data_IF_784375574450
#
_entry.id   IF_784375574450
#
_cell.length_a   1.000
_cell.length_b   1.000
_cell.length_c   1.000
_cell.angle_alpha   90.00
_cell.angle_beta   90.00
_cell.angle_gamma   90.00
#
_symmetry.space_group_name_H-M   'P 1'
#
loop_
_entity.id
_entity.type
_entity.pdbx_description
1 polymer ?
#
# COMPACT_ATOMS: atom_id res chain seq x y z
N UNK A 1 42.68 -7.96 3.88
CA UNK A 1 42.00 -8.67 4.23
C UNK A 1 40.54 -9.11 3.92
N UNK A 2 39.85 -9.85 2.85
CA UNK A 2 38.89 -10.24 2.47
C UNK A 2 37.88 -10.87 4.21
N UNK A 3 37.01 -10.22 4.54
CA UNK A 3 36.44 -10.89 5.50
C UNK A 3 35.15 -11.87 4.95
N UNK A 4 35.62 -13.42 4.92
CA UNK A 4 34.57 -14.43 4.16
C UNK A 4 34.49 -14.96 5.54
N UNK A 5 32.88 -14.74 5.97
CA UNK A 5 32.05 -15.33 6.56
C UNK A 5 32.77 -16.63 6.52
N UNK A 6 32.95 -17.20 7.90
CA UNK A 6 32.77 -18.83 7.92
C UNK A 6 31.94 -20.01 7.64
N UNK A 7 31.68 -20.52 6.76
CA UNK A 7 30.21 -21.53 6.99
C UNK A 7 29.72 -21.76 8.18
N UNK A 8 27.92 -21.71 8.04
CA UNK A 8 27.56 -21.73 9.58
C UNK A 8 28.03 -23.22 10.27
N UNK A 9 29.08 -23.02 10.99
CA UNK A 9 29.64 -23.94 11.96
C UNK A 9 28.53 -24.94 12.72
N UNK A 10 27.11 -24.66 12.38
CA UNK A 10 26.17 -25.54 12.79
C UNK A 10 25.04 -25.82 12.29
N UNK A 11 25.29 -27.08 12.22
CA UNK A 11 23.64 -27.56 11.53
C UNK A 11 22.20 -26.59 11.97
N UNK A 12 21.70 -26.05 10.84
CA UNK A 12 20.21 -25.09 11.22
C UNK A 12 19.46 -25.57 12.53
N UNK A 13 19.08 -25.79 13.40
CA UNK A 13 17.71 -26.09 14.29
C UNK A 13 17.08 -26.26 13.78
N UNK A 14 16.43 -27.85 13.43
CA UNK A 14 14.96 -27.99 13.02
C UNK A 14 13.73 -27.55 13.55
N UNK A 15 13.43 -26.69 12.85
CA UNK A 15 12.34 -26.20 12.80
C UNK A 15 11.19 -27.09 12.39
N UNK A 16 9.73 -27.43 13.08
CA UNK A 16 8.99 -27.90 13.68
C UNK A 16 7.72 -27.79 12.36
N UNK A 17 8.41 -26.85 10.94
CA UNK A 17 7.45 -26.56 9.79
C UNK A 17 8.59 -25.93 9.21
N UNK A 18 8.08 -26.14 7.47
CA UNK A 18 8.85 -25.29 6.82
C UNK A 18 9.08 -23.55 7.28
N UNK A 19 9.95 -22.89 6.30
CA UNK A 19 10.44 -21.24 6.64
C UNK A 19 10.46 -21.04 4.63
N UNK A 20 9.18 -20.26 4.57
CA UNK A 20 9.19 -19.49 3.42
C UNK A 20 9.59 -18.24 3.61
N UNK A 21 10.19 -18.07 2.07
CA UNK A 21 10.35 -16.35 1.95
C UNK A 21 9.10 -16.16 1.03
N UNK A 22 8.74 -15.21 1.64
CA UNK A 22 7.41 -14.54 1.00
C UNK A 22 7.77 -13.11 0.21
N UNK A 23 9.14 -12.72 -0.28
CA UNK A 23 9.67 -11.38 -0.45
C UNK A 23 11.30 -11.43 -0.71
N UNK A 24 11.56 -12.31 -1.65
CA UNK A 24 13.14 -12.46 -2.17
C UNK A 24 13.04 -11.84 -3.49
N UNK A 25 14.21 -11.18 -3.62
CA UNK A 25 14.15 -10.88 -5.03
C UNK A 25 15.21 -11.18 -6.06
N UNK A 26 14.87 -10.77 -7.29
CA UNK A 26 16.17 -11.20 -8.24
C UNK A 26 16.36 -9.78 -8.84
N UNK A 27 17.81 -10.19 -9.24
CA UNK A 27 18.38 -8.64 -10.22
C UNK A 27 18.67 -9.26 -11.09
N UNK A 28 17.90 -8.43 -12.26
CA UNK A 28 17.72 -8.98 -13.71
C UNK A 28 19.24 -8.23 -13.92
N UNK A 29 19.80 -9.19 -15.47
CA UNK A 29 21.00 -8.73 -15.98
C UNK A 29 20.74 -8.26 -16.94
N UNK A 30 20.53 -6.99 -16.89
CA UNK A 30 20.12 -5.91 -18.20
C UNK A 30 20.15 -6.38 -19.53
N UNK A 31 21.56 -6.16 -19.72
CA UNK A 31 21.67 -6.58 -20.93
C UNK A 31 20.92 -8.21 -22.12
N UNK A 32 20.99 -9.15 -20.82
CA UNK A 32 20.25 -10.42 -21.51
C UNK A 32 18.66 -10.13 -21.25
N UNK A 33 17.72 -9.26 -20.54
CA UNK A 33 16.86 -9.08 -20.19
C UNK A 33 16.65 -8.53 -21.73
N UNK A 34 17.16 -7.26 -21.73
CA UNK A 34 17.39 -6.50 -23.09
C UNK A 34 16.84 -7.33 -24.69
N UNK A 35 17.96 -8.41 -24.25
CA UNK A 35 17.84 -9.44 -25.81
C UNK A 35 16.64 -10.37 -25.63
N UNK A 36 15.82 -10.68 -24.10
CA UNK A 36 14.81 -11.21 -24.25
C UNK A 36 13.54 -9.92 -24.64
N UNK A 37 13.36 -9.07 -24.09
CA UNK A 37 12.51 -7.91 -24.85
C UNK A 37 12.81 -7.51 -26.38
N UNK A 38 13.86 -7.89 -26.60
CA UNK A 38 13.89 -8.16 -28.23
C UNK A 38 13.06 -8.71 -28.78
N UNK A 39 13.74 -9.68 -28.09
CA UNK A 39 12.61 -11.37 -28.76
C UNK A 39 10.78 -11.54 -28.79
N UNK A 40 10.70 -11.34 -27.71
CA UNK A 40 9.14 -11.20 -27.83
C UNK A 40 8.27 -9.79 -27.36
N UNK A 41 8.80 -8.62 -27.41
CA UNK A 41 8.48 -7.39 -28.19
C UNK A 41 9.04 -6.34 -28.77
N UNK A 42 9.71 -6.96 -29.67
CA UNK A 42 10.63 -6.56 -30.81
C UNK A 42 11.80 -5.05 -30.33
N UNK A 43 12.76 -4.92 -31.16
CA UNK A 43 13.49 -3.51 -30.95
C UNK A 43 13.15 -2.36 -30.49
N UNK A 44 12.24 -1.31 -30.77
CA UNK A 44 11.28 -0.32 -30.18
C UNK A 44 11.14 -0.40 -28.96
N UNK A 45 10.73 -1.53 -27.92
CA UNK A 45 10.45 -1.76 -26.75
C UNK A 45 11.18 -1.83 -26.26
N UNK A 46 12.66 -2.86 -26.32
CA UNK A 46 13.99 -3.23 -25.84
C UNK A 46 14.76 -1.44 -25.83
N UNK A 47 14.92 -1.16 -26.68
CA UNK A 47 15.70 -0.19 -27.07
C UNK A 47 15.31 1.81 -26.35
N UNK A 48 14.20 1.57 -26.25
CA UNK A 48 13.24 2.27 -25.26
C UNK A 48 13.40 2.22 -23.74
N UNK A 49 13.12 0.74 -23.65
CA UNK A 49 12.84 0.22 -22.43
C UNK A 49 14.44 0.42 -21.61
N UNK A 50 15.50 0.44 -21.75
CA UNK A 50 16.50 0.94 -21.20
C UNK A 50 17.04 2.75 -21.41
N UNK A 51 16.47 3.38 -21.98
CA UNK A 51 16.57 4.71 -22.11
C UNK A 51 15.67 5.26 -21.32
N UNK A 52 14.25 4.86 -20.80
CA UNK A 52 13.29 5.88 -20.47
C UNK A 52 12.89 5.80 -18.96
N UNK A 53 14.01 5.18 -18.07
CA UNK A 53 14.18 5.27 -17.47
C UNK A 53 15.43 5.60 -16.30
N UNK A 54 15.51 6.79 -15.49
CA UNK A 54 16.90 6.66 -14.69
C UNK A 54 17.05 5.49 -14.23
N UNK A 55 16.28 5.37 -13.48
CA UNK A 55 16.06 3.72 -12.59
C UNK A 55 17.04 2.60 -13.02
N UNK A 56 16.98 2.82 -14.73
CA UNK A 56 17.67 1.56 -15.37
C UNK A 56 18.70 2.14 -16.18
N UNK A 57 19.11 3.51 -16.52
CA UNK A 57 20.42 3.50 -16.84
C UNK A 57 21.13 3.71 -16.18
N UNK A 58 20.93 4.78 -14.90
CA UNK A 58 21.61 4.98 -13.53
C UNK A 58 22.14 3.80 -12.73
N UNK A 59 23.23 3.21 -12.80
CA UNK A 59 24.22 2.55 -11.53
C UNK A 59 24.63 3.49 -10.71
N UNK A 60 24.76 4.89 -11.06
CA UNK A 60 25.73 5.98 -10.62
C UNK A 60 24.75 6.75 -9.77
N UNK A 61 25.33 7.16 -8.56
CA UNK A 61 23.84 7.92 -7.70
C UNK A 61 24.06 9.60 -8.53
N UNK A 62 22.83 9.53 -8.96
CA UNK A 62 21.91 10.97 -9.28
C UNK A 62 22.46 12.39 -9.21
N UNK A 63 23.30 12.21 -10.35
CA UNK A 63 23.48 13.42 -11.08
C UNK A 63 23.36 14.68 -11.72
N UNK A 64 21.60 14.43 -11.42
CA UNK A 64 20.39 14.89 -11.55
C UNK A 64 20.11 16.25 -9.94
N UNK A 65 20.02 15.56 -8.97
CA UNK A 65 19.83 16.45 -8.24
C UNK A 65 20.82 17.14 -7.56
N UNK A 66 22.20 16.30 -7.95
CA UNK A 66 23.36 17.70 -7.65
C UNK A 66 23.52 18.48 -8.65
N UNK A 67 22.62 18.58 -9.88
CA UNK A 67 22.53 19.71 -10.93
C UNK A 67 21.73 20.46 -10.30
N UNK A 68 20.39 20.38 -9.79
CA UNK A 68 19.14 21.14 -9.02
C UNK A 68 19.53 22.04 -8.04
N UNK A 69 19.38 23.25 -8.38
CA UNK A 69 19.55 24.34 -6.96
C UNK A 69 18.56 24.54 -5.95
N UNK A 70 18.32 25.59 -5.17
CA UNK A 70 17.65 25.60 -4.33
C UNK A 70 16.04 25.30 -4.57
N UNK A 71 15.38 26.06 -5.01
CA UNK A 71 14.09 25.74 -5.30
C UNK A 71 13.22 25.06 -6.06
N UNK A 72 14.44 24.55 -7.19
CA UNK A 72 14.28 23.21 -7.90
C UNK A 72 14.42 22.28 -7.35
N UNK A 73 14.60 21.65 -6.68
CA UNK A 73 14.74 20.69 -5.71
C UNK A 73 13.25 20.81 -4.91
N UNK A 74 12.41 21.76 -4.69
CA UNK A 74 10.87 21.51 -4.06
C UNK A 74 10.26 21.47 -5.06
N UNK A 75 10.38 21.75 -6.05
CA UNK A 75 9.53 21.39 -7.53
C UNK A 75 9.50 19.82 -7.86
N UNK A 76 8.73 18.99 -6.66
CA UNK A 76 8.44 17.61 -7.01
C UNK A 76 9.48 16.91 -7.19
N UNK A 77 10.82 16.76 -6.79
CA UNK A 77 11.99 15.81 -7.24
C UNK A 77 12.54 15.31 -6.16
N UNK A 78 11.96 14.48 -5.65
CA UNK A 78 12.43 13.08 -4.77
C UNK A 78 13.93 12.74 -5.15
N UNK A 79 14.86 12.25 -3.87
CA UNK A 79 15.98 11.48 -4.01
C UNK A 79 15.73 9.86 -4.05
N UNK A 80 16.12 9.15 -4.91
CA UNK A 80 15.85 7.84 -5.16
C UNK A 80 17.23 7.50 -4.59
N UNK A 81 17.06 5.88 -4.39
CA UNK A 81 18.14 4.95 -3.79
C UNK A 81 19.40 5.37 -4.23
N UNK A 82 20.74 4.87 -3.70
CA UNK A 82 21.77 4.16 -4.47
C UNK A 82 22.53 3.77 -3.76
N UNK A 83 23.26 2.60 -3.90
CA UNK A 83 23.79 1.39 -4.07
C UNK A 83 22.74 0.48 -3.05
N UNK A 84 21.66 0.23 -3.94
CA UNK A 84 20.48 -0.91 -3.16
C UNK A 84 20.93 -2.34 -4.13
N UNK A 85 22.24 -2.43 -3.38
CA UNK A 85 22.72 -3.93 -4.15
C UNK A 85 23.73 -4.29 -2.72
N UNK A 86 23.92 -5.79 -2.52
CA UNK A 86 25.17 -6.33 -1.71
C UNK A 86 26.22 -5.79 -2.11
N UNK A 87 27.53 -5.42 -0.99
CA UNK A 87 28.33 -4.96 -1.19
C UNK A 87 29.71 -6.31 -1.18
N UNK A 88 28.98 -7.58 -0.59
CA UNK A 88 29.87 -8.86 -0.55
C UNK A 88 29.49 -9.55 -1.84
N UNK A 89 30.48 -9.97 -2.59
CA UNK A 89 30.43 -10.57 -3.88
C UNK A 89 29.47 -12.51 -4.14
N UNK A 90 29.78 -12.64 -2.49
CA UNK A 90 28.56 -14.23 -3.02
C UNK A 90 27.26 -13.61 -2.70
N UNK A 91 27.04 -12.41 -1.36
CA UNK A 91 25.34 -12.23 -1.64
C UNK A 91 25.10 -11.11 -2.54
N UNK A 92 25.70 -10.55 -2.92
CA UNK A 92 25.90 -9.86 -4.39
C UNK A 92 25.55 -11.07 -5.50
N UNK A 93 26.15 -11.85 -6.10
CA UNK A 93 25.95 -12.79 -7.00
C UNK A 93 24.76 -13.71 -7.22
N UNK A 94 24.11 -14.09 -5.76
CA UNK A 94 23.08 -14.82 -5.27
C UNK A 94 21.91 -14.23 -5.65
N UNK A 95 21.60 -13.18 -5.38
CA UNK A 95 20.67 -12.49 -5.97
C UNK A 95 20.35 -11.79 -8.03
N UNK A 96 21.60 -12.39 -8.47
CA UNK A 96 21.39 -12.42 -9.89
C UNK A 96 21.60 -13.91 -10.68
N UNK A 97 21.47 -15.10 -9.84
CA UNK A 97 21.92 -16.65 -10.03
C UNK A 97 21.01 -17.33 -9.48
N UNK A 98 19.68 -17.55 -9.53
CA UNK A 98 19.17 -17.96 -9.17
C UNK A 98 19.42 -19.49 -8.52
N UNK A 99 20.28 -20.23 -9.27
CA UNK A 99 20.78 -21.85 -8.78
C UNK A 99 21.65 -20.95 -7.84
N UNK A 100 22.56 -20.37 -7.31
CA UNK A 100 23.17 -20.28 -6.40
C UNK A 100 22.68 -19.89 -5.23
N UNK A 101 21.37 -19.57 -5.31
CA UNK A 101 20.55 -19.20 -4.17
C UNK A 101 19.45 -20.37 -3.96
N UNK A 102 19.19 -20.69 -4.69
CA UNK A 102 19.04 -22.47 -4.77
C UNK A 102 19.97 -23.31 -3.97
N UNK A 103 21.28 -23.52 -4.16
CA UNK A 103 22.57 -23.80 -3.22
C UNK A 103 22.65 -23.62 -1.99
N UNK A 104 22.72 -22.12 -1.88
CA UNK A 104 22.42 -21.44 -0.56
C UNK A 104 21.56 -21.51 0.46
N UNK A 105 20.52 -21.86 -0.53
CA UNK A 105 18.90 -21.43 0.91
C UNK A 105 19.07 -22.40 1.76
N UNK A 106 20.40 -23.40 2.37
CA UNK A 106 20.11 -24.16 3.40
C UNK A 106 21.06 -23.42 4.71
N UNK A 107 22.00 -22.46 3.63
CA UNK A 107 23.29 -21.15 4.15
C UNK A 107 22.27 -20.63 5.13
N UNK A 108 21.34 -19.82 4.02
CA UNK A 108 20.37 -18.44 4.44
C UNK A 108 19.10 -19.05 5.60
N UNK A 109 18.82 -20.19 5.25
CA UNK A 109 17.86 -21.26 6.57
C UNK A 109 16.35 -20.85 5.62
N UNK A 110 16.29 -21.06 4.61
CA UNK A 110 15.23 -21.08 3.54
C UNK A 110 14.53 -22.35 3.06
N UNK A 111 13.69 -22.84 3.32
CA UNK A 111 12.72 -24.21 2.97
C UNK A 111 12.45 -23.29 1.46
N UNK A 112 11.50 -22.73 0.91
CA UNK A 112 11.22 -22.32 -0.43
C UNK A 112 11.67 -20.41 -0.40
N UNK A 113 11.14 -20.43 -1.09
CA UNK A 113 11.09 -18.53 -1.88
C UNK A 113 10.29 -18.41 -2.79
N UNK A 114 9.47 -16.97 -2.85
CA UNK A 114 9.14 -16.62 -3.79
C UNK A 114 9.96 -15.36 -4.33
N UNK A 115 10.30 -15.38 -6.01
CA UNK A 115 11.36 -14.23 -5.84
C UNK A 115 10.41 -13.22 -6.82
N UNK A 116 10.93 -11.83 -6.69
CA UNK A 116 10.38 -10.92 -7.38
C UNK A 116 11.15 -10.24 -8.18
N UNK A 117 11.09 -9.43 -9.72
CA UNK A 117 11.71 -9.24 -10.15
C UNK A 117 12.31 -7.66 -9.74
N UNK A 118 13.61 -6.96 -9.67
CA UNK A 118 14.12 -5.75 -9.32
C UNK A 118 13.74 -4.81 -10.51
N UNK A 119 14.03 -4.93 -11.89
CA UNK A 119 13.57 -4.30 -12.62
C UNK A 119 11.90 -4.06 -12.83
N UNK A 120 11.58 -5.57 -13.46
CA UNK A 120 10.04 -5.78 -13.47
C UNK A 120 8.98 -4.46 -12.69
N UNK A 121 9.48 -4.50 -11.32
CA UNK A 121 8.41 -3.40 -10.46
C UNK A 121 8.30 -1.64 -11.17
N UNK A 122 9.43 -1.35 -11.87
CA UNK A 122 9.62 -0.41 -12.70
C UNK A 122 9.08 -0.06 -13.89
N UNK A 123 8.78 -1.65 -14.71
CA UNK A 123 8.61 -1.89 -15.74
C UNK A 123 6.90 -1.51 -15.53
N UNK A 124 6.01 -2.41 -14.91
CA UNK A 124 4.83 -2.09 -14.27
C UNK A 124 3.70 -0.62 -14.31
N UNK A 125 5.13 0.34 -13.70
CA UNK A 125 4.73 1.44 -13.78
C UNK A 125 4.90 2.24 -15.21
N UNK A 126 5.57 1.91 -15.70
CA UNK A 126 6.23 2.86 -16.96
C UNK A 126 4.85 3.44 -18.13
N UNK A 127 4.90 5.00 -18.00
CA UNK A 127 3.35 5.52 -18.54
C UNK A 127 3.05 5.03 -20.14
N UNK A 128 4.08 4.37 -21.12
CA UNK A 128 3.98 4.35 -22.00
C UNK A 128 3.65 2.37 -22.26
N UNK A 129 2.54 2.58 -22.63
CA UNK A 129 2.09 1.34 -23.14
C UNK A 129 2.36 0.14 -23.88
N UNK A 130 3.28 0.85 -25.26
CA UNK A 130 4.18 -0.95 -25.87
C UNK A 130 5.02 -0.82 -24.71
N UNK A 131 6.35 0.13 -24.23
CA UNK A 131 7.34 -0.79 -23.67
C UNK A 131 6.46 -0.90 -21.75
N UNK A 132 5.54 -0.57 -21.57
CA UNK A 132 4.79 -1.23 -20.58
C UNK A 132 4.48 -2.44 -20.30
N UNK A 133 4.28 -3.19 -21.44
CA UNK A 133 3.46 -4.19 -21.35
C UNK A 133 4.44 -5.06 -22.00
N UNK A 134 5.53 -4.61 -23.07
CA UNK A 134 6.85 -5.52 -24.33
C UNK A 134 7.24 -5.60 -22.56
N UNK A 135 7.90 -4.94 -21.86
CA UNK A 135 9.06 -4.92 -20.89
C UNK A 135 8.36 -5.77 -19.81
N UNK A 136 6.94 -6.12 -19.31
CA UNK A 136 6.71 -7.55 -18.16
C UNK A 136 6.83 -8.41 -19.06
N UNK A 137 5.88 -8.44 -20.26
CA UNK A 137 6.32 -9.54 -21.29
C UNK A 137 7.51 -10.39 -21.13
N UNK A 138 8.66 -9.41 -21.65
CA UNK A 138 10.29 -9.98 -21.35
C UNK A 138 11.04 -9.89 -19.92
N UNK A 139 10.23 -9.57 -18.76
CA UNK A 139 10.85 -9.90 -17.24
C UNK A 139 10.11 -11.45 -17.00
N UNK A 140 9.11 -11.47 -17.76
CA UNK A 140 8.00 -12.87 -17.00
C UNK A 140 8.34 -13.82 -18.43
N UNK A 141 9.31 -13.85 -19.54
CA UNK A 141 10.27 -15.05 -19.90
C UNK A 141 11.27 -15.19 -19.71
N UNK A 142 11.66 -13.90 -19.23
CA UNK A 142 13.43 -13.87 -18.74
C UNK A 142 13.28 -15.11 -17.08
N UNK A 143 12.06 -14.46 -16.36
CA UNK A 143 12.32 -14.79 -15.02
C UNK A 143 12.01 -16.65 -15.07
N UNK A 144 10.72 -17.01 -15.96
CA UNK A 144 10.72 -18.12 -16.05
C UNK A 144 11.97 -19.07 -16.67
N UNK A 145 12.65 -18.58 -17.86
CA UNK A 145 13.81 -19.22 -18.26
C UNK A 145 14.97 -19.33 -17.48
N UNK A 146 15.10 -18.36 -16.31
CA UNK A 146 15.61 -17.72 -14.95
C UNK A 146 15.58 -19.21 -14.10
N UNK A 147 14.06 -19.78 -13.71
CA UNK A 147 13.75 -20.33 -12.58
C UNK A 147 13.55 -21.87 -12.95
N UNK A 148 13.77 -21.95 -14.29
CA UNK A 148 13.27 -23.33 -14.84
C UNK A 148 14.36 -24.56 -14.38
N UNK A 149 13.73 -25.63 -14.11
CA UNK A 149 14.71 -26.89 -13.04
C UNK A 149 14.64 -26.25 -11.75
N UNK A 150 14.28 -25.33 -11.06
CA UNK A 150 14.42 -24.34 -9.59
C UNK A 150 13.12 -24.86 -9.05
N UNK A 151 12.26 -25.38 -9.14
CA UNK A 151 10.54 -25.21 -9.14
C UNK A 151 10.51 -25.67 -7.50
N UNK A 152 11.42 -26.83 -6.89
CA UNK A 152 11.14 -27.63 -5.89
C UNK A 152 11.50 -26.57 -4.90
N UNK A 153 12.41 -25.59 -4.81
CA UNK A 153 12.40 -24.86 -3.52
C UNK A 153 12.27 -23.20 -4.11
N UNK A 154 11.78 -22.92 -5.52
CA UNK A 154 11.48 -21.59 -5.67
C UNK A 154 10.54 -20.99 -6.52
N UNK A 155 10.03 -20.17 -6.57
CA UNK A 155 9.32 -19.94 -7.99
C UNK A 155 9.36 -18.09 -8.26
N UNK A 156 9.37 -17.68 -9.29
CA UNK A 156 8.77 -16.11 -9.73
C UNK A 156 7.90 -15.52 -9.40
N UNK A 157 7.54 -14.60 -9.14
CA UNK A 157 6.31 -13.85 -9.41
C UNK A 157 6.26 -13.10 -10.54
N UNK A 158 4.73 -12.99 -11.41
CA UNK A 158 4.81 -12.48 -12.80
C UNK A 158 4.40 -10.94 -12.56
N UNK A 159 5.21 -10.55 -13.23
CA UNK A 159 4.40 -8.91 -13.43
C UNK A 159 3.13 -8.50 -14.34
N UNK A 160 2.03 -8.34 -13.57
CA UNK A 160 1.39 -7.74 -14.49
C UNK A 160 1.02 -6.23 -14.27
N UNK A 161 1.05 -5.44 -15.96
CA UNK A 161 0.53 -4.19 -16.13
C UNK A 161 -0.16 -4.39 -15.75
N UNK A 162 -1.04 -2.91 -14.58
CA UNK A 162 -2.25 -3.07 -14.64
C UNK A 162 -2.90 -1.50 -14.59
N UNK A 163 -2.31 -0.65 -15.48
CA UNK A 163 -2.72 0.17 -16.27
C UNK A 163 -3.86 0.41 -17.00
N UNK A 164 -4.41 -0.54 -17.47
CA UNK A 164 -6.13 -1.04 -17.91
C UNK A 164 -6.38 -2.99 -17.09
N UNK A 165 -7.78 -3.04 -17.29
CA UNK A 165 -7.87 -4.51 -17.00
C UNK A 165 -7.25 -5.51 -18.07
N UNK A 166 -7.48 -4.87 -19.41
CA UNK A 166 -7.41 -5.90 -20.39
C UNK A 166 -6.12 -6.14 -20.62
N UNK A 167 -4.83 -4.76 -20.23
CA UNK A 167 -3.61 -5.39 -20.68
C UNK A 167 -3.41 -6.63 -19.13
N UNK A 168 -4.15 -6.42 -18.49
CA UNK A 168 -3.85 -6.84 -16.87
C UNK A 168 -4.07 -8.38 -17.09
N UNK A 169 -5.33 -8.63 -17.60
CA UNK A 169 -5.62 -9.76 -18.12
C UNK A 169 -4.59 -10.68 -18.85
N UNK A 170 -4.51 -9.53 -20.42
CA UNK A 170 -3.99 -10.12 -21.56
C UNK A 170 -2.48 -10.85 -21.07
N UNK A 171 -1.83 -10.02 -20.00
CA UNK A 171 -0.27 -10.64 -19.38
C UNK A 171 -0.63 -11.91 -18.26
N UNK A 172 -1.63 -11.64 -17.58
CA UNK A 172 -1.90 -12.72 -16.41
C UNK A 172 -2.01 -14.06 -17.26
N UNK A 173 -3.22 -13.90 -18.13
CA UNK A 173 -3.53 -15.31 -19.30
C UNK A 173 -2.12 -15.49 -19.54
N UNK A 174 -0.94 -14.57 -20.38
CA UNK A 174 -0.38 -15.39 -20.49
C UNK A 174 1.05 -16.27 -20.09
N UNK A 175 1.09 -15.55 -18.53
CA UNK A 175 2.13 -15.74 -17.52
C UNK A 175 1.84 -16.79 -16.77
N UNK A 176 0.48 -17.11 -16.66
CA UNK A 176 -0.17 -18.52 -15.92
C UNK A 176 -0.50 -19.80 -16.64
N UNK A 177 -0.84 -19.29 -18.02
CA UNK A 177 -1.13 -20.67 -19.09
C UNK A 177 0.05 -21.16 -19.83
N UNK A 178 0.88 -20.37 -19.83
CA UNK A 178 2.10 -20.29 -21.23
C UNK A 178 3.26 -20.46 -20.53
N UNK A 179 3.93 -19.64 -19.53
CA UNK A 179 5.03 -19.89 -18.42
C UNK A 179 4.63 -20.21 -16.99
N UNK A 180 3.32 -21.10 -16.63
CA UNK A 180 3.25 -21.74 -15.68
C UNK A 180 3.69 -21.06 -14.16
N UNK A 181 3.29 -19.71 -14.09
CA UNK A 181 3.20 -18.66 -12.90
C UNK A 181 2.04 -19.07 -12.19
N UNK A 182 2.28 -19.35 -10.41
CA UNK A 182 1.32 -19.30 -9.64
C UNK A 182 1.10 -17.73 -8.46
N UNK A 183 2.26 -17.23 -8.29
CA UNK A 183 2.34 -16.29 -8.16
C UNK A 183 2.30 -14.57 -8.63
N UNK A 184 1.58 -13.75 -8.90
CA UNK A 184 1.79 -12.56 -9.55
C UNK A 184 2.03 -11.50 -8.91
N UNK A 185 2.73 -10.90 -9.09
CA UNK A 185 2.99 -9.13 -8.87
C UNK A 185 1.79 -8.33 -9.58
N UNK A 186 0.77 -7.44 -9.04
CA UNK A 186 0.00 -6.65 -9.78
C UNK A 186 0.66 -5.33 -8.75
N UNK A 187 1.23 -3.82 -10.23
CA UNK A 187 1.31 -2.51 -9.60
C UNK A 187 0.16 -2.17 -9.16
N UNK A 188 -0.13 -2.42 -7.97
CA UNK A 188 -1.57 -1.33 -6.76
C UNK A 188 -1.78 0.11 -7.13
N UNK A 189 -1.13 0.53 -7.30
CA UNK A 189 -0.99 2.47 -7.49
C UNK A 189 -0.34 2.93 -9.08
N UNK A 190 -1.56 2.88 -9.84
CA UNK A 190 -1.29 3.56 -11.05
C UNK A 190 -1.77 5.08 -10.88
N UNK A 191 -0.39 5.80 -11.67
CA UNK A 191 -0.28 6.99 -11.99
C UNK A 191 -1.19 7.50 -12.80
N UNK A 192 -2.36 8.43 -13.16
CA UNK A 192 -3.18 8.55 -13.96
C UNK A 192 -3.02 10.11 -14.30
N UNK A 193 -3.20 10.68 -15.62
CA UNK A 193 -3.13 12.18 -15.56
C UNK A 193 -4.28 12.65 -15.12
N UNK A 194 -4.61 13.74 -14.81
CA UNK A 194 -5.46 14.73 -14.39
C UNK A 194 -6.10 15.23 -15.57
N UNK A 195 -7.12 15.14 -16.46
CA UNK A 195 -8.06 15.95 -17.26
C UNK A 195 -7.93 17.14 -17.24
N UNK A 196 -7.98 18.13 -18.05
CA UNK A 196 -7.53 19.62 -17.29
C UNK A 196 -7.05 20.12 -16.43
N UNK A 197 -5.76 19.33 -16.09
CA UNK A 197 -5.16 19.86 -15.19
C UNK A 197 -3.69 20.22 -15.57
N UNK A 198 -2.31 21.27 -15.08
CA UNK A 198 -1.61 21.14 -15.13
C UNK A 198 -0.44 19.97 -16.03
N UNK A 199 -0.01 20.37 -17.12
CA UNK A 199 1.32 19.17 -17.54
C UNK A 199 1.98 18.74 -16.52
N UNK A 200 1.70 17.49 -16.77
CA UNK A 200 2.13 16.11 -15.26
C UNK A 200 2.00 16.14 -14.29
N UNK A 201 0.58 16.82 -13.94
CA UNK A 201 -0.45 16.44 -12.71
C UNK A 201 -0.98 14.94 -12.91
N UNK A 202 -0.96 14.37 -12.08
CA UNK A 202 -1.44 13.31 -11.53
C UNK A 202 -1.83 12.61 -10.49
N UNK A 203 -2.86 12.09 -10.82
CA UNK A 203 -4.01 11.25 -9.20
C UNK A 203 -2.95 9.87 -9.30
N UNK A 204 -3.69 8.73 -8.09
CA UNK A 204 -3.18 7.38 -7.82
C UNK A 204 -4.39 6.62 -7.76
N UNK A 205 -4.42 6.32 -8.94
CA UNK A 205 -6.05 5.24 -9.25
C UNK A 205 -5.11 3.49 -7.91
N UNK A 206 -6.31 3.30 -7.28
CA UNK A 206 -5.77 2.22 -6.26
C UNK A 206 -6.88 0.98 -6.39
N UNK A 207 -7.13 0.69 -8.02
CA UNK A 207 -7.65 -0.27 -8.79
C UNK A 207 -9.09 -1.25 -8.17
N UNK A 208 -9.72 -0.49 -7.36
CA UNK A 208 -10.68 -1.12 -6.88
C UNK A 208 -11.91 0.42 -6.58
N UNK A 209 -11.77 0.64 -5.23
CA UNK A 209 -12.58 2.13 -5.00
C UNK A 209 -12.54 3.30 -5.71
N UNK A 210 -13.47 4.11 -6.25
CA UNK A 210 -12.90 5.55 -7.17
C UNK A 210 -12.07 5.22 -8.39
N UNK A 211 -12.03 3.71 -8.76
CA UNK A 211 -10.98 3.86 -10.19
C UNK A 211 -11.34 4.36 -11.64
N UNK A 212 -10.27 4.47 -12.34
CA UNK A 212 -11.14 4.76 -13.53
C UNK A 212 -11.79 3.81 -14.23
N UNK A 213 -11.66 2.69 -14.11
CA UNK A 213 -12.05 1.26 -14.65
C UNK A 213 -12.33 0.31 -13.94
N UNK A 214 -13.67 -0.51 -14.32
CA UNK A 214 -13.91 -1.79 -13.81
C UNK A 214 -12.60 -3.09 -13.30
N UNK A 215 -12.26 -3.40 -12.46
CA UNK A 215 -10.77 -4.06 -12.29
C UNK A 215 -11.60 -5.50 -12.11
N UNK A 216 -12.93 -5.63 -11.54
CA UNK A 216 -13.64 -6.53 -11.38
C UNK A 216 -13.19 -7.99 -12.02
N UNK A 217 -13.13 -8.04 -13.73
CA UNK A 217 -12.52 -8.71 -14.55
C UNK A 217 -11.70 -9.26 -14.33
N UNK A 218 -10.93 -8.32 -13.75
CA UNK A 218 -9.28 -9.11 -13.56
C UNK A 218 -9.07 -10.08 -11.93
N UNK A 219 -9.92 -9.27 -11.35
CA UNK A 219 -10.22 -9.91 -9.60
C UNK A 219 -10.70 -10.97 -10.04
N UNK A 220 -11.56 -11.37 -10.96
CA UNK A 220 -12.19 -12.56 -11.39
C UNK A 220 -11.61 -13.45 -11.91
N UNK A 221 -10.42 -13.39 -13.14
CA UNK A 221 -9.57 -13.82 -13.93
C UNK A 221 -8.76 -14.11 -12.85
N UNK A 222 -8.17 -13.54 -12.12
CA UNK A 222 -6.99 -13.75 -11.26
C UNK A 222 -7.33 -15.50 -9.68
N UNK A 223 -8.88 -15.36 -9.37
CA UNK A 223 -9.45 -16.40 -8.85
C UNK A 223 -10.11 -17.06 -10.38
N UNK A 224 -10.35 -17.42 -10.93
CA UNK A 224 -10.36 -18.44 -11.85
C UNK A 224 -8.63 -19.14 -11.99
N UNK A 225 -8.13 -18.69 -12.77
CA UNK A 225 -6.67 -19.18 -12.34
C UNK A 225 -5.50 -19.61 -11.17
N UNK A 226 -5.99 -19.74 -10.06
CA UNK A 226 -6.04 -19.76 -8.88
C UNK A 226 -4.18 -19.13 -8.32
N UNK A 227 -4.33 -17.99 -8.83
CA UNK A 227 -2.70 -17.40 -9.09
C UNK A 227 -3.31 -16.40 -7.23
N UNK A 228 -1.87 -16.50 -6.30
CA UNK A 228 -1.74 -15.48 -5.16
C UNK A 228 -1.66 -14.29 -5.57
N UNK A 229 -2.18 -12.95 -5.56
CA UNK A 229 -1.96 -11.73 -6.19
C UNK A 229 -0.94 -10.82 -4.82
N UNK A 230 -0.15 -10.62 -5.20
CA UNK A 230 0.55 -9.70 -4.43
C UNK A 230 1.18 -8.13 -4.78
N UNK A 231 1.56 -7.42 -4.12
CA UNK A 231 1.74 -6.43 -4.22
C UNK A 231 2.99 -5.47 -3.39
N UNK A 232 3.79 -4.84 -4.40
CA UNK A 232 4.91 -4.12 -3.96
C UNK A 232 5.20 -2.48 -4.43
N UNK A 233 4.23 -2.22 -4.76
CA UNK A 233 4.24 -0.72 -5.46
C UNK A 233 4.65 0.43 -3.94
N UNK A 234 6.25 1.10 -4.66
CA UNK A 234 6.65 2.11 -4.06
C UNK A 234 5.95 3.30 -3.39
N UNK A 235 5.80 4.17 -2.05
CA UNK A 235 5.26 5.67 -2.46
C UNK A 235 6.28 6.65 -2.38
N UNK A 236 7.47 6.30 -3.09
CA UNK A 236 8.22 7.21 -3.18
C UNK A 236 8.09 8.72 -3.95
N UNK A 237 7.98 9.35 -3.80
CA UNK A 237 7.52 10.73 -4.61
C UNK A 237 6.00 11.29 -4.62
N UNK A 238 4.96 10.68 -3.57
CA UNK A 238 3.69 10.18 -3.53
C UNK A 238 3.79 11.26 -1.88
N UNK A 239 2.56 12.40 -1.73
CA UNK A 239 2.11 12.71 -1.18
C UNK A 239 3.48 12.98 0.07
N UNK A 240 3.30 12.78 1.20
CA UNK A 240 4.92 13.09 2.16
C UNK A 240 6.28 12.69 2.26
N UNK A 241 6.57 12.03 0.81
CA UNK A 241 7.68 11.19 0.55
C UNK A 241 8.01 11.61 -0.42
N UNK A 242 8.74 12.95 -0.17
CA UNK A 242 9.14 13.66 -1.47
C UNK A 242 10.33 14.81 -0.62
N UNK A 243 11.20 14.02 -0.08
CA UNK A 243 12.67 14.60 0.32
C UNK A 243 13.73 14.77 -1.09
N UNK A 244 13.97 15.76 -1.22
CA UNK A 244 15.07 16.29 -2.08
C UNK A 244 16.13 16.16 -1.82
N UNK A 245 16.67 15.12 -0.30
CA UNK A 245 17.65 15.52 0.38
C UNK A 245 18.19 14.30 1.30
N UNK A 246 16.83 13.18 1.62
CA UNK A 246 16.49 12.00 2.48
C UNK A 246 16.08 11.03 2.22
N UNK A 247 16.35 10.53 1.01
CA UNK A 247 16.33 9.31 0.32
C UNK A 247 15.51 8.17 1.59
N UNK A 248 15.99 7.78 2.81
CA UNK A 248 15.43 6.91 4.27
C UNK A 248 14.10 7.49 4.30
N UNK A 249 13.66 8.59 4.22
CA UNK A 249 12.44 9.54 5.04
C UNK A 249 11.41 9.00 3.97
N UNK A 250 11.82 9.08 2.58
CA UNK A 250 11.04 8.92 1.30
C UNK A 250 10.69 7.05 1.41
N UNK A 251 11.92 6.30 1.89
CA UNK A 251 11.48 4.67 1.84
C UNK A 251 10.87 4.28 3.12
N UNK A 252 11.23 5.01 4.17
CA UNK A 252 10.75 4.44 5.56
C UNK A 252 9.30 4.31 5.38
N UNK A 253 8.42 3.15 5.69
CA UNK A 253 7.04 2.67 5.25
C UNK A 253 6.49 3.11 4.05
N UNK A 254 7.24 3.21 3.24
CA UNK A 254 6.74 3.37 1.13
C UNK A 254 5.84 1.92 0.91
N UNK A 255 6.01 1.11 1.29
CA UNK A 255 5.48 -0.07 0.58
C UNK A 255 3.68 -0.08 1.61
N UNK A 256 4.16 0.17 2.86
CA UNK A 256 3.26 0.01 3.66
C UNK A 256 2.07 1.14 3.78
N UNK A 257 2.38 2.05 2.93
CA UNK A 257 1.72 3.42 2.70
C UNK A 257 0.71 2.95 1.41
N UNK A 258 1.21 2.19 0.48
CA UNK A 258 0.78 2.01 -0.79
C UNK A 258 -0.13 0.76 -0.63
N UNK A 259 0.15 -0.33 0.40
CA UNK A 259 -0.45 -1.31 0.80
C UNK A 259 -1.61 -1.02 1.40
N UNK A 260 -1.60 -0.02 2.73
CA UNK A 260 -2.81 0.30 2.96
C UNK A 260 -3.62 1.00 2.49
N UNK A 261 -3.33 2.06 1.38
CA UNK A 261 -4.02 2.70 0.25
C UNK A 261 -5.10 1.49 -0.73
N UNK A 262 -4.55 0.37 -1.02
CA UNK A 262 -4.89 -0.47 -1.85
C UNK A 262 -5.70 -1.43 -0.88
N UNK A 263 -5.42 -2.02 0.03
CA UNK A 263 -6.30 -3.00 0.93
C UNK A 263 -7.70 -2.37 1.83
N UNK A 264 -7.68 -0.85 1.53
CA UNK A 264 -8.87 0.00 2.05
C UNK A 264 -9.70 0.17 0.79
N UNK A 265 -9.18 0.20 -0.22
CA UNK A 265 -10.03 0.62 -1.37
C UNK A 265 -10.56 -0.89 -1.62
N UNK A 266 -10.09 -2.01 -1.07
CA UNK A 266 -10.48 -3.39 -1.76
C UNK A 266 -11.20 -3.37 -0.75
N UNK A 267 -11.09 -3.46 0.59
CA UNK A 267 -12.32 -3.64 1.30
C UNK A 267 -13.43 -2.60 1.31
N UNK A 268 -13.30 -1.54 1.05
CA UNK A 268 -14.68 -0.60 1.22
C UNK A 268 -15.28 -0.25 -0.25
N UNK A 269 -14.44 -0.40 -1.35
CA UNK A 269 -14.92 -0.88 -2.44
C UNK A 269 -15.29 -2.37 -2.58
N UNK A 270 -15.65 -3.36 -1.52
CA UNK A 270 -16.05 -4.44 -1.80
C UNK A 270 -15.56 -5.76 -2.50
N UNK A 271 -14.53 -5.27 -3.21
CA UNK A 271 -13.21 -6.79 -3.76
C UNK A 271 -13.58 -7.81 -3.20
N UNK A 272 -13.46 -7.18 -1.82
CA UNK A 272 -13.13 -9.06 -0.77
C UNK A 272 -14.27 -9.74 -0.50
N UNK A 273 -15.91 -8.60 -0.83
CA UNK A 273 -16.96 -9.32 -1.37
C UNK A 273 -17.33 -10.39 -2.13
N UNK A 274 -16.70 -9.83 -3.00
CA UNK A 274 -17.34 -10.24 -4.66
C UNK A 274 -16.49 -11.39 -4.99
N UNK A 275 -14.68 -11.49 -4.40
CA UNK A 275 -13.94 -12.57 -4.72
C UNK A 275 -13.61 -13.04 -3.72
N UNK A 276 -14.34 -13.45 -2.57
CA UNK A 276 -14.00 -14.21 -0.85
C UNK A 276 -13.01 -14.65 -0.90
N UNK A 277 -12.69 -15.84 -2.25
CA UNK A 277 -12.16 -17.00 -2.08
C UNK A 277 -10.11 -16.12 -2.56
N UNK A 278 -10.25 -15.10 -2.86
CA UNK A 278 -8.99 -14.36 -3.75
C UNK A 278 -7.93 -13.93 -2.89
N UNK A 279 -6.80 -13.95 -2.43
CA UNK A 279 -5.93 -13.44 -1.29
C UNK A 279 -5.02 -12.62 -2.26
N UNK A 280 -4.92 -11.30 -1.09
CA UNK A 280 -3.46 -10.91 -1.48
C UNK A 280 -2.83 -10.33 -0.51
N UNK A 281 -1.44 -10.66 -1.20
CA UNK A 281 -0.36 -10.38 -0.01
C UNK A 281 0.49 -9.00 -0.33
N UNK A 282 0.65 -8.88 0.62
CA UNK A 282 0.73 -7.01 0.99
C UNK A 282 3.04 -7.01 1.37
N UNK A 283 3.33 -6.51 0.31
CA UNK A 283 5.20 -7.19 0.57
C UNK A 283 6.13 -5.75 0.74
N UNK A 284 6.90 -5.53 1.49
CA UNK A 284 7.65 -4.80 2.66
C UNK A 284 7.60 -4.01 3.38
N UNK A 285 6.11 -4.23 2.92
CA UNK A 285 5.31 -3.22 4.44
C UNK A 285 5.78 -3.42 6.04
N UNK A 286 6.11 -4.43 6.53
CA UNK A 286 5.78 -4.99 7.74
C UNK A 286 4.13 -5.34 8.09
N UNK A 287 3.84 -5.13 8.94
CA UNK A 287 2.16 -5.87 9.79
C UNK A 287 1.59 -4.76 10.25
N UNK A 288 2.13 -4.03 10.76
CA UNK A 288 1.45 -2.92 11.82
C UNK A 288 0.15 -2.41 11.15
N UNK A 289 0.62 -1.51 10.06
CA UNK A 289 -0.36 -0.47 9.66
C UNK A 289 -1.15 -1.86 9.15
N UNK A 290 -1.55 -3.29 8.91
CA UNK A 290 -2.73 -3.61 8.68
C UNK A 290 -3.72 -3.88 9.71
N UNK A 291 -2.73 -4.09 11.02
CA UNK A 291 -3.40 -4.55 12.14
C UNK A 291 -4.47 -3.02 12.80
N UNK A 292 -3.90 -1.78 12.63
CA UNK A 292 -4.15 -0.61 12.37
C UNK A 292 -5.66 -0.34 11.58
N UNK A 293 -5.19 -0.35 9.90
CA UNK A 293 -6.27 -0.37 9.56
C UNK A 293 -7.49 -1.38 9.63
N UNK A 294 -7.41 -2.43 10.23
CA UNK A 294 -8.73 -3.55 10.65
C UNK A 294 -9.31 -2.90 12.11
N UNK A 295 -8.36 -2.42 12.65
CA UNK A 295 -9.16 -1.59 13.92
C UNK A 295 -10.09 0.06 13.20
N UNK A 296 -9.05 0.45 12.65
CA UNK A 296 -9.69 1.75 12.08
C UNK A 296 -11.23 1.80 11.33
N UNK A 297 -11.08 0.28 10.24
CA UNK A 297 -12.13 -0.36 9.55
C UNK A 297 -13.19 0.11 10.64
N UNK A 298 -13.41 -1.33 11.53
CA UNK A 298 -14.73 -1.66 12.40
C UNK A 298 -15.22 -0.21 13.15
N UNK A 299 -14.22 0.85 13.72
CA UNK A 299 -14.63 2.02 14.78
C UNK A 299 -15.09 2.86 13.49
N UNK A 300 -14.80 3.33 12.37
CA UNK A 300 -15.22 3.85 11.45
C UNK A 300 -16.75 3.10 10.95
N UNK A 301 -16.59 2.20 10.38
CA UNK A 301 -17.93 1.28 10.22
C UNK A 301 -19.04 1.29 11.39
N UNK A 302 -18.76 1.23 12.80
CA UNK A 302 -19.88 1.51 13.83
C UNK A 302 -19.90 2.98 13.73
N UNK A 303 -19.23 3.77 13.74
CA UNK A 303 -19.35 4.65 14.23
C UNK A 303 -20.04 6.16 12.96
N UNK A 304 -19.83 5.57 11.85
CA UNK A 304 -20.53 6.31 10.54
C UNK A 304 -20.54 5.25 9.30
N UNK A 305 -20.43 4.14 9.19
CA UNK A 305 -20.96 3.13 8.15
C UNK A 305 -22.31 2.96 7.77
N UNK A 306 -23.02 3.25 6.92
CA UNK A 306 -24.03 2.79 6.47
C UNK A 306 -25.33 3.80 7.52
N UNK A 307 -26.32 3.60 7.98
CA UNK A 307 -26.84 3.67 8.92
C UNK A 307 -26.43 4.46 9.74
N UNK A 308 -25.75 3.99 10.26
CA UNK A 308 -24.76 4.14 11.53
C UNK A 308 -24.80 5.91 11.79
N UNK A 309 -24.14 6.43 10.20
CA UNK A 309 -23.96 7.72 10.63
C UNK A 309 -25.44 8.69 10.96
N UNK A 310 -26.46 8.27 10.82
CA UNK A 310 -27.87 8.93 11.17
C UNK A 310 -27.91 9.36 12.71
N UNK A 311 -26.76 8.69 14.02
CA UNK A 311 -26.68 8.73 14.95
C UNK A 311 -25.65 9.97 15.50
N UNK A 312 -24.91 10.74 14.72
CA UNK A 312 -24.85 11.74 14.47
C UNK A 312 -25.50 12.92 14.11
N UNK A 313 -26.23 12.62 13.69
CA UNK A 313 -27.41 14.01 13.01
C UNK A 313 -27.56 14.34 14.00
N UNK A 314 -26.99 15.97 13.58
CA UNK A 314 -27.39 17.15 14.75
C UNK A 314 -28.63 17.81 14.99
N UNK A 315 -29.40 17.03 14.28
CA UNK A 315 -31.15 17.46 14.35
C UNK A 315 -31.86 16.21 15.31
N UNK A 316 -30.73 15.36 15.68
CA UNK A 316 -31.03 14.36 16.90
C UNK A 316 -30.80 15.31 18.03
N UNK A 317 -30.07 16.18 18.33
CA UNK A 317 -30.06 16.71 19.80
C UNK A 317 -31.15 17.67 20.64
N UNK A 318 -31.26 17.03 21.32
CA UNK A 318 -32.62 17.70 22.26
C UNK A 318 -32.33 18.94 22.77
N UNK A 319 -32.88 20.01 23.06
CA UNK A 319 -32.01 21.20 22.81
C UNK A 319 -32.28 21.99 24.28
N UNK A 320 -33.45 21.64 24.85
CA UNK A 320 -33.58 21.46 26.45
C UNK A 320 -32.51 20.99 27.41
N UNK A 321 -32.31 19.40 26.67
CA UNK A 321 -31.25 18.96 27.56
C UNK A 321 -29.67 19.66 27.24
N UNK A 322 -29.61 19.85 25.86
CA UNK A 322 -28.28 20.45 25.64
C UNK A 322 -28.23 21.91 26.60
N UNK A 323 -28.82 22.91 26.95
CA UNK A 323 -29.01 24.05 28.06
C UNK A 323 -29.21 23.56 28.81
N UNK A 324 -29.56 22.83 29.53
CA UNK A 324 -29.27 22.10 31.07
C UNK A 324 -28.06 21.39 31.40
N UNK A 325 -27.35 20.79 30.54
CA UNK A 325 -26.27 20.44 30.70
C UNK A 325 -25.41 21.22 30.97
N UNK A 326 -25.05 21.88 29.93
CA UNK A 326 -24.04 23.40 29.86
C UNK A 326 -24.19 23.84 31.21
N UNK A 327 -25.78 25.07 31.45
CA UNK A 327 -26.05 25.65 32.78
C UNK A 327 -25.62 24.64 33.99
N UNK A 328 -25.24 23.38 34.04
CA UNK A 328 -24.88 22.68 34.89
C UNK A 328 -23.04 22.04 35.21
N UNK A 329 -22.69 21.76 33.62
CA UNK A 329 -21.18 21.33 34.14
C UNK A 329 -20.18 22.23 33.14
N UNK A 330 -20.65 23.34 32.36
CA UNK A 330 -19.87 24.16 31.81
C UNK A 330 -18.86 24.70 33.20
N UNK A 331 -17.83 24.75 32.96
CA UNK A 331 -17.05 25.63 34.08
C UNK A 331 -16.94 26.94 33.64
N UNK A 332 -17.07 28.00 34.74
CA UNK A 332 -17.41 29.53 34.50
C UNK A 332 -15.97 29.91 33.07
N UNK A 333 -16.40 30.60 32.72
CA UNK A 333 -15.53 30.74 31.33
C UNK A 333 -14.24 31.55 31.47
N UNK A 334 -12.72 30.80 31.86
CA UNK A 334 -11.68 32.13 32.59
C UNK A 334 -11.76 33.34 31.06
N UNK A 335 -11.81 34.38 32.04
CA UNK A 335 -11.60 35.64 31.48
C UNK A 335 -12.95 36.10 30.58
N UNK A 336 -14.10 35.62 30.78
CA UNK A 336 -14.89 35.84 30.30
C UNK A 336 -15.91 37.68 30.64
N UNK A 337 -15.59 38.86 30.27
CA UNK A 337 -16.33 40.11 30.98
C UNK A 337 -17.68 39.93 30.69
N UNK A 338 -17.84 40.72 31.78
CA UNK A 338 -19.64 40.39 31.85
C UNK A 338 -20.47 41.03 30.97
N UNK A 339 -20.03 41.84 29.86
CA UNK A 339 -20.60 42.05 29.28
C UNK A 339 -20.92 41.08 27.48
N UNK A 340 -20.29 40.00 27.72
CA UNK A 340 -20.96 38.94 26.95
C UNK A 340 -21.68 38.02 26.83
N UNK A 341 -22.45 38.36 28.28
CA UNK A 341 -23.72 37.52 28.72
C UNK A 341 -25.03 37.95 27.97
N UNK A 342 -25.50 38.55 27.02
CA UNK A 342 -26.44 39.37 26.36
C UNK A 342 -26.66 39.66 24.91
N UNK A 343 -26.30 38.25 23.85
CA UNK A 343 -26.79 38.43 22.49
C UNK A 343 -27.16 37.36 21.90
N UNK A 344 -28.76 37.15 22.14
CA UNK A 344 -29.65 35.89 21.74
C UNK A 344 -29.06 35.50 19.86
N UNK A 345 -28.00 34.54 19.64
CA UNK A 345 -27.89 34.31 18.38
C UNK A 345 -28.89 33.45 17.55
N UNK A 346 -29.98 34.11 17.33
CA UNK A 346 -31.32 33.73 16.79
C UNK A 346 -31.00 33.14 14.94
N UNK A 347 -30.07 33.88 14.58
CA UNK A 347 -29.18 32.88 13.45
C UNK A 347 -29.07 31.48 13.44
N UNK A 348 -29.92 30.40 13.58
CA UNK A 348 -30.19 28.84 12.97
C UNK A 348 -28.85 29.11 11.69
N UNK A 349 -27.52 27.95 12.02
CA UNK A 349 -26.54 28.08 11.21
C UNK A 349 -27.42 27.52 10.02
N UNK A 350 -27.81 28.52 9.17
CA UNK A 350 -27.99 27.97 7.63
C UNK A 350 -26.72 26.99 6.95
N UNK A 351 -26.51 25.93 6.98
CA UNK A 351 -25.79 25.41 6.28
C UNK A 351 -26.32 24.95 5.09
N UNK A 352 -26.49 26.05 3.63
CA UNK A 352 -26.66 25.73 2.37
C UNK A 352 -25.51 24.70 1.92
N UNK A 353 -26.23 24.15 1.44
CA UNK A 353 -25.71 23.12 0.69
C UNK A 353 -25.08 23.89 -0.70
N UNK A 354 -24.18 24.78 -0.89
CA UNK A 354 -24.11 25.14 -2.15
C UNK A 354 -24.03 23.62 -3.34
N UNK A 355 -24.92 23.21 -3.66
CA UNK A 355 -24.72 21.86 -4.91
C UNK A 355 -24.50 22.76 -6.06
N UNK A 356 -23.39 23.14 -6.28
CA UNK A 356 -22.73 23.64 -7.52
C UNK A 356 -23.26 23.08 -8.66
N UNK A 357 -24.11 23.33 -9.23
CA UNK A 357 -24.59 22.68 -10.16
C UNK A 357 -23.10 22.92 -11.71
N UNK A 358 -22.08 22.41 -11.44
CA UNK A 358 -21.54 22.47 -12.54
C UNK A 358 -22.02 21.50 -14.17
N UNK A 359 -22.83 21.90 -14.84
CA UNK A 359 -23.53 20.83 -16.05
C UNK A 359 -22.78 20.87 -16.85
N UNK A 360 -21.36 19.94 -17.32
CA UNK A 360 -21.01 19.65 -18.31
C UNK A 360 -22.13 18.93 -19.75
N UNK A 361 -22.63 19.96 -21.22
CA UNK A 361 -23.34 19.46 -21.87
C UNK A 361 -22.63 18.10 -22.47
N UNK A 362 -23.27 17.08 -22.30
CA UNK A 362 -22.89 15.54 -23.15
C UNK A 362 -24.28 15.79 -24.19
N UNK A 363 -23.87 15.44 -25.68
CA UNK A 363 -24.86 14.73 -26.29
C UNK A 363 -25.36 13.56 -26.61
N UNK A 364 -27.44 14.19 -26.32
CA UNK A 364 -27.90 13.28 -26.49
C UNK A 364 -28.11 11.80 -27.59
N UNK A 365 -27.42 10.55 -27.10
CA UNK A 365 -27.79 9.36 -27.65
C UNK A 365 -29.06 8.54 -27.41
N UNK A 366 -29.49 8.14 -28.05
CA UNK A 366 -31.05 7.06 -28.57
C UNK A 366 -31.39 6.54 -27.20
N UNK A 367 -32.60 6.48 -26.47
CA UNK A 367 -32.86 5.39 -25.83
C UNK A 367 -33.17 4.18 -26.79
N UNK A 368 -32.75 3.35 -25.45
CA UNK A 368 -33.34 1.97 -26.72
C UNK A 368 -34.15 1.38 -25.44
N UNK A 369 -35.64 0.98 -25.88
CA UNK A 369 -36.89 0.35 -24.82
C UNK A 369 -36.78 -0.76 -24.95
N UNK A 370 -36.17 -1.60 -24.00
CA UNK A 370 -36.84 -3.24 -23.75
C UNK A 370 -38.26 -3.25 -22.88
N UNK A 371 -38.84 -3.83 -23.00
CA UNK A 371 -40.26 -3.28 -22.54
C UNK A 371 -40.34 -4.80 -21.99
N UNK A 372 -40.88 -4.54 -20.58
CA UNK A 372 -41.22 -5.48 -19.71
C UNK A 372 -42.78 -6.15 -19.98
N UNK A 373 -42.70 -7.82 -20.18
CA UNK A 373 -44.11 -8.19 -20.12
C UNK A 373 -43.67 -9.11 -18.87
N UNK A 374 -45.26 -9.86 -18.07
CA UNK A 374 -45.48 -10.89 -17.17
C UNK A 374 -46.31 -11.25 -17.79
N UNK A 375 -46.05 -13.34 -17.56
CA UNK A 375 -47.09 -14.13 -17.20
C UNK A 375 -46.64 -15.39 -16.53
N UNK A 376 -47.59 -15.84 -16.49
CA UNK A 376 -47.11 -17.28 -15.28
C UNK A 376 -48.03 -18.43 -15.25
N UNK A 377 -47.31 -19.51 -14.81
CA UNK A 377 -47.49 -21.12 -14.63
C UNK A 377 -47.86 -21.51 -15.81
N UNK A 378 -48.47 -22.99 -15.52
CA UNK A 378 -47.70 -23.89 -14.17
C UNK A 378 -47.42 -25.51 -14.78
N UNK A 379 -46.88 -26.03 -14.06
CA UNK A 379 -46.69 -27.72 -14.34
C UNK A 379 -45.89 -28.43 -15.04
N UNK A 380 -44.88 -29.34 -15.05
CA UNK A 380 -45.49 -30.54 -14.41
C UNK A 380 -44.14 -31.66 -13.98
N UNK A 381 -43.97 -32.49 -12.71
CA UNK A 381 -42.83 -33.03 -12.64
C UNK A 381 -42.54 -34.44 -13.49
N UNK A 382 -41.82 -35.21 -13.25
CA UNK A 382 -41.09 -35.91 -12.16
C UNK A 382 -39.67 -36.62 -11.90
N UNK A 383 -39.22 -37.24 -10.91
CA UNK A 383 -38.04 -37.82 -10.66
C UNK A 383 -38.43 -39.13 -10.17
N UNK A 384 -37.75 -40.21 -10.04
CA UNK A 384 -36.19 -40.11 -8.95
C UNK A 384 -34.81 -40.57 -9.14
N UNK A 385 -33.83 -40.60 -8.50
CA UNK A 385 -32.31 -41.16 -9.04
C UNK A 385 -31.17 -41.28 -7.54
N UNK A 386 -31.39 -41.60 -6.49
CA UNK A 386 -30.84 -42.14 -5.55
C UNK A 386 -29.06 -40.98 -5.10
N UNK A 387 -28.67 -41.31 -3.91
CA UNK A 387 -28.17 -40.80 -3.14
C UNK A 387 -26.61 -41.88 -3.02
N UNK A 388 -25.60 -41.29 -2.59
CA UNK A 388 -25.15 -41.47 -1.07
C UNK A 388 -24.30 -40.43 -0.53
N UNK A 389 -24.50 -40.17 0.94
CA UNK A 389 -23.29 -39.23 1.59
C UNK A 389 -22.04 -39.83 2.48
N UNK A 390 -21.03 -39.23 2.69
CA UNK A 390 -20.97 -38.86 4.10
C UNK A 390 -20.32 -37.50 3.98
N UNK A 391 -20.48 -35.97 4.86
CA UNK A 391 -20.89 -36.05 6.03
C UNK A 391 -19.76 -36.07 7.25
N UNK A 392 -19.43 -34.09 7.18
CA UNK A 392 -19.02 -34.17 8.53
C UNK A 392 -19.56 -32.42 8.88
N UNK A 393 -19.51 -32.53 10.13
CA UNK A 393 -20.56 -30.64 10.63
C UNK A 393 -19.39 -29.78 10.91
N UNK A 394 -20.03 -28.57 10.07
CA UNK A 394 -19.31 -27.13 10.41
C UNK A 394 -20.52 -26.80 11.75
N UNK A 395 -19.93 -25.80 12.63
CA UNK A 395 -21.10 -25.28 13.59
C UNK A 395 -20.85 -24.01 14.12
N UNK A 396 -22.08 -23.15 13.98
CA UNK A 396 -22.46 -21.98 13.91
C UNK A 396 -21.63 -21.08 15.36
N UNK A 397 -21.04 -20.14 15.37
CA UNK A 397 -20.52 -19.17 16.37
C UNK A 397 -22.20 -18.08 16.37
N UNK A 398 -23.16 -18.36 17.47
CA UNK A 398 -24.07 -17.55 17.62
C UNK A 398 -23.82 -16.48 18.80
N UNK A 399 -24.02 -14.90 18.93
CA UNK A 399 -23.60 -14.12 19.50
C UNK A 399 -25.16 -13.46 20.22
N UNK A 400 -24.96 -13.94 21.90
CA UNK A 400 -26.11 -12.89 22.81
C UNK A 400 -25.52 -13.25 24.07
N UNK A 401 -25.02 -11.50 24.93
CA UNK A 401 -25.42 -10.63 25.92
C UNK A 401 -25.01 -11.57 27.33
N UNK A 402 -24.77 -10.86 27.64
CA UNK A 402 -24.73 -10.25 29.61
C UNK A 402 -24.30 -10.61 30.55
N UNK A 403 -23.76 -9.62 31.31
CA UNK A 403 -23.29 -9.53 32.82
C UNK A 403 -23.73 -10.63 33.90
N UNK A 404 -22.65 -10.76 34.40
CA UNK A 404 -23.02 -11.30 36.42
C UNK A 404 -21.91 -10.66 36.70
N UNK A 405 -22.40 -9.63 37.51
CA UNK A 405 -21.22 -9.27 39.11
C UNK A 405 -21.67 -10.65 40.10
N UNK A 406 -20.31 -10.79 41.15
CA UNK A 406 -20.37 -11.21 41.99
C UNK A 406 -19.17 -11.08 42.87
N UNK A 407 -18.99 -10.55 43.95
CA UNK A 407 -17.85 -9.85 44.81
C UNK A 407 -17.61 -10.71 45.66
N UNK A 408 -16.28 -11.45 46.30
CA UNK A 408 -15.99 -11.92 47.46
C UNK A 408 -14.13 -11.54 46.70
N UNK A 409 -13.64 -11.33 48.11
CA UNK A 409 -13.81 -10.47 49.23
C UNK A 409 -12.43 -10.79 50.07
N UNK A 410 -11.65 -10.68 50.52
CA UNK A 410 -10.02 -10.39 50.93
C UNK A 410 -9.17 -9.52 50.01
N UNK A 411 -8.64 -8.46 51.02
CA UNK A 411 -7.46 -8.20 51.54
C UNK A 411 -6.47 -8.99 52.35
N UNK A 412 -5.16 -8.76 52.32
CA UNK A 412 -4.63 -8.06 53.77
C UNK A 412 -3.16 -6.93 53.00
N UNK A 413 -2.94 -6.18 54.79
CA UNK A 413 -2.24 -4.63 54.37
C UNK A 413 -0.24 -4.65 54.50
N UNK A 414 0.06 -3.95 53.36
CA UNK A 414 0.85 -3.29 53.69
C UNK A 414 2.18 -3.32 55.00
N UNK A 415 3.16 -3.46 54.61
CA UNK A 415 5.11 -2.52 55.39
C UNK A 415 6.01 -2.95 54.47
N UNK A 416 6.36 -1.58 54.15
CA UNK A 416 7.63 -1.05 55.37
C UNK A 416 8.78 -2.15 55.45
N UNK A 417 10.53 -1.76 55.35
CA UNK A 417 11.16 -0.13 55.36
C UNK A 417 12.20 -0.15 54.16
N UNK A 418 12.77 0.28 53.89
CA UNK A 418 14.56 0.31 54.58
C UNK A 418 14.94 1.83 54.35
N UNK A 419 16.24 1.47 54.41
CA UNK A 419 17.48 2.70 53.62
C UNK A 419 18.28 2.03 52.75
N UNK A 420 19.40 2.67 51.41
CA UNK A 420 19.80 3.93 51.67
C UNK A 420 21.54 2.93 51.83
N UNK A 421 22.54 3.75 51.47
CA UNK A 421 22.79 5.04 50.45
C UNK A 421 23.20 4.45 49.08
N UNK A 422 23.99 5.48 48.41
CA UNK A 422 24.62 6.34 48.09
C UNK A 422 24.42 7.35 46.74
N UNK A 423 25.71 7.86 46.10
CA UNK A 423 24.99 9.38 44.97
C UNK A 423 26.44 8.53 43.83
N UNK A 424 26.33 9.07 42.45
CA UNK A 424 27.14 9.84 41.93
C UNK A 424 25.89 10.62 40.71
N UNK A 425 26.86 11.88 39.99
CA UNK A 425 25.84 12.87 39.95
C UNK A 425 26.24 12.30 37.68
N UNK A 426 25.68 12.90 37.12
CA UNK A 426 25.01 14.60 37.01
C UNK A 426 23.87 14.48 35.71
N UNK A 427 23.07 15.21 36.00
CA UNK A 427 21.69 15.59 34.40
C UNK A 427 22.04 17.29 34.29
N UNK A 428 21.93 16.99 33.20
CA UNK A 428 21.39 18.71 32.29
C UNK A 428 20.58 18.64 31.46
N UNK A 429 19.32 19.35 31.96
CA UNK A 429 18.34 20.26 30.95
C UNK A 429 18.70 20.93 30.46
N UNK A 430 17.93 21.40 28.93
CA UNK A 430 17.75 21.80 28.02
C UNK A 430 16.75 22.74 28.66
N UNK A 431 16.33 23.98 28.33
CA UNK A 431 15.45 25.18 28.17
C UNK A 431 15.74 26.44 27.00
N UNK A 432 14.97 27.10 26.46
CA UNK A 432 15.35 27.86 25.78
C UNK A 432 15.19 29.33 26.14
N UNK A 433 16.39 30.30 25.33
CA UNK A 433 16.07 31.78 25.40
C UNK A 433 15.58 32.73 24.14
N UNK A 434 15.02 33.99 24.29
CA UNK A 434 14.75 34.71 22.97
C UNK A 434 14.90 36.34 23.95
N UNK A 435 14.52 37.03 23.04
CA UNK A 435 14.73 38.84 23.37
C UNK A 435 16.25 39.12 23.81
N UNK A 436 16.50 40.23 23.25
CA UNK A 436 15.83 41.32 21.82
C UNK A 436 17.09 42.85 21.90
N UNK A 437 16.55 43.23 20.51
CA UNK A 437 16.91 44.67 20.38
C UNK A 437 18.10 45.38 20.95
N UNK A 438 18.93 46.47 20.61
CA UNK A 438 18.81 46.97 18.96
C UNK A 438 20.09 48.05 19.05
N UNK A 439 20.56 48.11 17.46
CA UNK A 439 20.66 49.33 17.41
C UNK A 439 21.28 49.52 15.91
N UNK A 440 21.22 50.87 14.69
CA UNK A 440 21.45 50.88 13.84
C UNK A 440 22.63 52.02 13.43
N UNK A 441 23.43 51.79 12.58
CA UNK A 441 24.10 53.00 11.70
C UNK A 441 24.42 52.39 10.10
N UNK A 442 24.48 52.86 9.10
CA UNK A 442 25.02 53.03 7.92
C UNK A 442 25.44 54.61 7.29
N UNK A 443 26.25 54.94 6.39
CA UNK A 443 27.25 53.46 5.65
C UNK A 443 28.25 54.31 5.55
N UNK A 444 29.20 53.42 4.06
CA UNK A 444 30.25 54.03 3.41
C UNK A 444 31.39 53.35 3.60
N UNK A 445 32.63 53.32 2.43
CA UNK A 445 33.65 52.24 2.81
C UNK A 445 33.99 51.53 1.56
N UNK A 446 34.52 52.03 0.38
CA UNK A 446 35.01 51.57 -0.42
C UNK A 446 36.19 49.98 -0.42
N UNK A 447 36.17 49.54 -1.85
CA UNK A 447 37.28 49.08 -2.22
C UNK A 447 37.56 47.73 -1.79
N UNK A 448 38.25 46.35 -2.03
CA UNK A 448 39.29 45.60 -2.59
C UNK A 448 40.62 45.25 -1.70
N UNK A 449 40.35 43.93 -1.73
CA UNK A 449 41.50 43.46 -1.52
C UNK A 449 40.98 41.34 -2.34
#
# INVERSE_FOLDING_TARGET
>A
MPHSKPAPERPRPRLGHPVVDADGHIVEALPLLTDVIRKVAGPDAADHFLGSSPAYASRSADRRLTALTGDQRRLGTWITPWWSLPGDTLDRATAFLPSLLHERMDEIGLDFTVLYPSVGLIAAGHPDAAIRTGACRGVNTYLADLTDGLHDRMTAAAVIPTHTPDEAIAELEHAVTRLGYRAVLVNNIVARPVPGGPDGAVWYDVLALDSAYDYDPLWRRCAELGVAVTVHAPTMGIGLRQSSTRYVHNHIGTFAAGGEAFAKALVIGGVAHRFPTLNFAFLEGGVSWGVQLLADLIGHWEKRGGPNIRTLDPAGLAPDLWHNLFARHASPAPNSSPNCAARPTTRRPTWTTTAAAASPHLPTSRACSIASTSAAKPTTRPSPGRSPTPSTRAAPYCARCSARTSATGTSPTCAKSSARPTNSSTTGTWTPRSSATSRATTPSGCTAA
#
